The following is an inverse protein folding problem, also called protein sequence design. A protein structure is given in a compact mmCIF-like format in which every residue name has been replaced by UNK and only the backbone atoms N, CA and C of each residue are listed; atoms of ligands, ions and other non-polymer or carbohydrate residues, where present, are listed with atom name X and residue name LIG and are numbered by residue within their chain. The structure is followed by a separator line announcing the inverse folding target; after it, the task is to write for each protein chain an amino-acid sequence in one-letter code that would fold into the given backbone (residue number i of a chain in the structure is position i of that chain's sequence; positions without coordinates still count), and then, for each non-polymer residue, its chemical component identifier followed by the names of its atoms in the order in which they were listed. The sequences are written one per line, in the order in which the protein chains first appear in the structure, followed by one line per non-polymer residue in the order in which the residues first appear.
data_IF_587041633835
#
_entry.id   IF_587041633835
#
_cell.length_a   1.000
_cell.length_b   1.000
_cell.length_c   1.000
_cell.angle_alpha   90.00
_cell.angle_beta   90.00
_cell.angle_gamma   90.00
#
_symmetry.space_group_name_H-M   'P 1'
#
loop_
_entity.id
_entity.type
_entity.pdbx_description
1 polymer ?
#
# COMPACT_ATOMS: atom_id res chain seq x y z
N UNK A 1 1.86 -9.68 -18.69
CA UNK A 1 2.81 -9.27 -18.31
C UNK A 1 3.11 -7.50 -17.87
N UNK A 2 4.02 -7.01 -16.80
CA UNK A 2 4.42 -5.90 -16.64
C UNK A 2 5.22 -5.36 -17.67
N UNK A 3 4.51 -4.32 -18.21
CA UNK A 3 5.21 -3.32 -19.20
C UNK A 3 5.77 -1.87 -18.51
N UNK A 4 6.75 -1.51 -18.20
CA UNK A 4 7.45 -0.55 -18.13
C UNK A 4 7.74 0.92 -19.11
N UNK A 5 7.42 1.96 -19.52
CA UNK A 5 8.58 2.48 -20.27
C UNK A 5 8.68 3.67 -19.60
N UNK A 6 10.07 4.40 -20.04
CA UNK A 6 11.17 5.65 -20.08
C UNK A 6 11.37 6.10 -21.51
N UNK A 7 10.78 7.41 -21.04
CA UNK A 7 11.42 8.53 -22.11
C UNK A 7 12.23 10.09 -21.62
N UNK A 8 12.72 10.50 -21.84
CA UNK A 8 13.62 11.57 -21.65
C UNK A 8 14.17 12.56 -23.03
N UNK A 9 14.04 14.04 -22.46
CA UNK A 9 14.67 15.02 -23.70
C UNK A 9 15.58 15.52 -22.72
N UNK A 10 16.57 15.79 -22.81
CA UNK A 10 17.61 16.38 -22.89
C UNK A 10 18.25 17.84 -23.55
N UNK A 11 17.53 18.71 -22.92
CA UNK A 11 17.70 20.14 -23.60
C UNK A 11 19.03 20.94 -23.76
N UNK A 12 19.70 21.00 -23.03
CA UNK A 12 21.20 21.01 -22.86
C UNK A 12 22.00 20.33 -21.88
N UNK A 13 23.26 20.72 -21.94
CA UNK A 13 24.40 19.67 -20.62
C UNK A 13 24.35 19.81 -19.55
N UNK A 14 23.49 20.86 -18.81
CA UNK A 14 22.85 20.88 -17.41
C UNK A 14 22.61 19.26 -16.92
N UNK A 15 23.39 19.05 -15.55
CA UNK A 15 23.28 17.98 -15.19
C UNK A 15 22.06 17.44 -14.20
N UNK A 16 21.12 18.99 -14.30
CA UNK A 16 19.63 18.68 -13.38
C UNK A 16 18.73 17.70 -14.43
N UNK A 17 17.92 16.80 -13.54
CA UNK A 17 17.13 15.77 -14.07
C UNK A 17 16.21 15.82 -13.49
N UNK A 18 14.77 16.40 -13.84
CA UNK A 18 13.63 16.13 -12.96
C UNK A 18 12.39 15.31 -14.06
N UNK A 19 12.43 13.50 -13.10
CA UNK A 19 11.45 13.01 -13.74
C UNK A 19 9.86 13.21 -13.43
N UNK A 20 8.68 12.58 -14.50
CA UNK A 20 7.61 13.09 -13.57
C UNK A 20 7.79 11.36 -13.77
N UNK A 21 7.04 10.38 -12.20
CA UNK A 21 6.59 8.71 -12.49
C UNK A 21 5.47 8.58 -12.08
N UNK A 22 4.42 8.13 -13.23
CA UNK A 22 2.81 7.65 -12.65
C UNK A 22 3.34 6.40 -13.30
N UNK A 23 2.11 5.57 -13.22
CA UNK A 23 1.45 4.44 -12.92
C UNK A 23 0.27 4.13 -14.11
N UNK A 24 0.42 3.10 -14.95
CA UNK A 24 -1.20 3.07 -15.99
C UNK A 24 -2.19 1.91 -15.54
N UNK A 25 -1.84 1.11 -14.60
CA UNK A 25 -2.23 0.32 -13.93
C UNK A 25 -3.57 0.83 -12.68
N UNK A 26 -4.50 -0.14 -12.43
CA UNK A 26 -5.64 0.28 -11.82
C UNK A 26 -5.68 -0.68 -11.10
N UNK A 27 -6.84 -0.53 -9.77
CA UNK A 27 -7.28 -1.33 -9.06
C UNK A 27 -8.28 -2.03 -9.66
N UNK A 28 -8.96 -3.51 -9.12
CA UNK A 28 -9.83 -3.93 -9.32
C UNK A 28 -11.61 -2.94 -9.35
N UNK A 29 -12.08 -3.04 -10.17
CA UNK A 29 -13.54 -1.98 -10.00
C UNK A 29 -14.29 -1.66 -9.25
N UNK A 30 -14.11 -2.97 -8.44
CA UNK A 30 -15.54 -2.30 -7.24
C UNK A 30 -16.75 -2.89 -7.24
N UNK A 31 -17.52 -2.15 -6.71
CA UNK A 31 -19.03 -1.98 -6.74
C UNK A 31 -19.30 -0.55 -6.09
N UNK A 32 -20.53 -0.39 -7.02
CA UNK A 32 -21.67 0.88 -6.67
C UNK A 32 -21.36 2.33 -7.95
N UNK A 33 -20.75 1.77 -8.99
CA UNK A 33 -20.34 2.17 -10.36
C UNK A 33 -21.70 2.28 -10.96
N UNK A 34 -22.25 3.59 -11.20
CA UNK A 34 -23.79 3.93 -11.81
C UNK A 34 -23.42 4.07 -13.55
N UNK A 35 -21.72 3.73 -14.00
CA UNK A 35 -22.08 3.92 -15.47
C UNK A 35 -20.99 2.55 -15.76
N UNK A 36 -20.38 2.48 -17.07
CA UNK A 36 -19.02 1.46 -17.11
C UNK A 36 -17.64 2.16 -16.79
N UNK A 37 -17.30 1.84 -16.01
CA UNK A 37 -15.88 2.11 -15.15
C UNK A 37 -14.86 2.01 -16.30
N UNK A 38 -14.66 1.57 -17.79
CA UNK A 38 -13.65 1.47 -18.88
C UNK A 38 -13.76 2.50 -20.04
N UNK A 39 -15.48 2.61 -20.05
CA UNK A 39 -15.85 3.92 -21.05
C UNK A 39 -15.03 5.63 -21.04
N UNK A 40 -14.82 5.73 -19.82
CA UNK A 40 -14.16 6.76 -19.62
C UNK A 40 -15.28 7.88 -20.24
N UNK A 41 -16.38 8.28 -20.00
CA UNK A 41 -17.75 9.07 -21.01
C UNK A 41 -17.05 10.40 -20.14
N UNK A 42 -17.43 11.66 -20.91
CA UNK A 42 -17.54 12.89 -20.69
C UNK A 42 -18.56 13.28 -20.30
N UNK A 43 -19.51 13.72 -19.20
CA UNK A 43 -20.41 14.05 -18.87
C UNK A 43 -20.51 15.74 -17.97
N UNK A 44 -21.03 16.57 -18.57
CA UNK A 44 -20.90 17.83 -18.11
C UNK A 44 -19.48 18.20 -17.52
N UNK A 45 -18.24 18.19 -18.38
CA UNK A 45 -17.28 18.75 -18.02
C UNK A 45 -16.26 17.15 -17.36
N UNK A 46 -16.90 16.49 -16.44
CA UNK A 46 -16.54 15.42 -16.08
C UNK A 46 -16.06 14.08 -16.27
N UNK A 47 -15.23 13.47 -16.02
CA UNK A 47 -14.74 11.94 -16.70
C UNK A 47 -14.55 11.00 -15.58
N UNK A 48 -15.62 10.48 -15.76
CA UNK A 48 -15.93 9.37 -14.83
C UNK A 48 -15.25 8.06 -15.04
N UNK A 49 -14.13 7.10 -14.40
CA UNK A 49 -14.09 5.76 -14.81
C UNK A 49 -12.72 5.66 -13.96
N UNK A 50 -12.81 4.47 -13.96
CA UNK A 50 -11.23 3.76 -13.22
C UNK A 50 -10.20 4.28 -13.83
N UNK A 51 -9.19 4.75 -12.63
CA UNK A 51 -7.84 5.37 -13.17
C UNK A 51 -7.93 6.55 -13.53
N UNK A 52 -9.21 7.44 -13.49
CA UNK A 52 -9.12 8.80 -14.34
C UNK A 52 -8.49 9.88 -13.33
N UNK A 53 -8.84 9.65 -11.91
CA UNK A 53 -8.39 10.31 -10.64
C UNK A 53 -6.89 9.94 -10.24
N UNK A 54 -7.16 8.40 -10.26
CA UNK A 54 -5.39 8.24 -9.28
C UNK A 54 -4.70 6.64 -10.86
N UNK A 55 -4.31 7.02 -11.80
CA UNK A 55 -3.18 8.32 -11.86
C UNK A 55 -3.68 8.88 -12.92
N UNK A 56 -3.89 8.67 -14.09
CA UNK A 56 -4.08 8.89 -14.76
C UNK A 56 -4.33 10.53 -15.41
N UNK A 57 -5.01 11.27 -15.15
CA UNK A 57 -5.13 12.78 -15.03
C UNK A 57 -3.73 13.30 -14.43
N UNK A 58 -2.82 12.89 -13.63
CA UNK A 58 -1.56 13.34 -13.34
C UNK A 58 -1.20 13.36 -14.27
N UNK A 59 -0.67 12.02 -15.47
CA UNK A 59 -0.04 11.16 -16.22
C UNK A 59 -0.28 12.32 -17.81
N UNK A 60 -1.50 12.52 -17.82
CA UNK A 60 -1.82 13.13 -18.89
C UNK A 60 -1.64 14.51 -18.70
N UNK A 61 -1.78 15.11 -17.41
CA UNK A 61 -1.20 16.85 -17.22
C UNK A 61 -0.11 16.91 -17.73
N UNK A 62 1.05 15.84 -16.81
CA UNK A 62 2.67 15.84 -17.18
C UNK A 62 3.24 16.11 -18.76
N UNK A 63 2.35 14.90 -19.47
CA UNK A 63 2.69 14.42 -20.92
C UNK A 63 2.36 16.18 -21.37
N UNK A 64 0.90 16.51 -21.11
CA UNK A 64 0.78 18.06 -21.60
C UNK A 64 1.79 19.44 -21.34
N UNK A 65 1.94 19.33 -19.96
CA UNK A 65 3.64 20.10 -19.64
C UNK A 65 4.76 20.26 -20.37
N UNK A 66 5.32 18.62 -20.62
CA UNK A 66 6.57 18.14 -21.24
C UNK A 66 6.00 18.24 -22.61
N UNK A 67 5.00 18.44 -23.72
CA UNK A 67 4.66 19.03 -24.75
C UNK A 67 4.98 20.42 -25.25
N UNK A 68 4.38 21.35 -24.08
CA UNK A 68 4.93 23.17 -23.63
C UNK A 68 6.06 23.32 -23.18
N UNK A 69 7.07 22.20 -22.91
CA UNK A 69 8.58 23.03 -21.92
C UNK A 69 9.20 23.22 -23.37
N UNK A 70 9.39 24.59 -24.18
CA UNK A 70 10.81 25.07 -24.57
C UNK A 70 11.68 25.19 -24.36
N UNK A 71 11.66 25.73 -22.75
CA UNK A 71 13.03 26.17 -22.35
C UNK A 71 13.19 24.97 -21.17
N UNK A 72 13.87 23.87 -20.94
CA UNK A 72 14.14 23.55 -19.75
C UNK A 72 15.65 23.52 -19.57
N UNK A 73 16.10 23.46 -18.54
CA UNK A 73 17.48 23.65 -17.97
C UNK A 73 17.83 22.12 -17.44
N UNK A 74 18.01 21.12 -18.14
CA UNK A 74 19.06 20.08 -18.11
C UNK A 74 17.94 18.85 -18.65
N UNK A 75 17.41 18.01 -18.03
CA UNK A 75 16.96 16.57 -18.40
C UNK A 75 15.48 16.69 -17.93
N UNK A 76 14.51 16.45 -18.83
CA UNK A 76 13.03 15.86 -18.48
C UNK A 76 12.87 14.42 -18.63
N UNK A 77 11.91 13.57 -17.97
CA UNK A 77 11.83 12.25 -18.02
C UNK A 77 10.69 12.02 -17.71
N UNK A 78 10.15 11.09 -18.31
CA UNK A 78 8.72 10.47 -18.09
C UNK A 78 8.92 8.98 -17.77
N UNK A 79 8.53 8.69 -16.43
CA UNK A 79 8.71 6.88 -16.11
C UNK A 79 7.61 6.50 -16.22
N UNK A 80 6.85 5.78 -16.58
CA UNK A 80 5.35 5.25 -16.63
C UNK A 80 5.49 3.56 -15.94
N UNK A 81 4.51 3.14 -15.68
CA UNK A 81 4.68 1.86 -14.52
C UNK A 81 3.61 1.12 -15.06
N UNK A 82 3.52 0.12 -14.88
CA UNK A 82 2.06 -1.01 -14.79
C UNK A 82 2.34 -2.21 -14.03
N UNK A 83 2.68 -1.88 -12.77
CA UNK A 83 2.60 -2.36 -11.80
C UNK A 83 3.03 -1.95 -10.42
N UNK A 84 2.18 -0.51 -10.22
CA UNK A 84 1.96 0.35 -8.97
C UNK A 84 0.77 -0.21 -8.45
N UNK A 85 -0.25 -0.64 -8.76
CA UNK A 85 -1.68 -0.81 -7.80
C UNK A 85 -1.26 -2.21 -7.90
N UNK A 86 -0.72 -3.36 -8.20
CA UNK A 86 -0.40 -5.06 -7.79
C UNK A 86 0.60 -5.27 -6.62
N UNK A 87 1.45 -5.78 -7.34
CA UNK A 87 2.95 -5.85 -5.76
C UNK A 87 3.45 -5.58 -6.22
N UNK A 88 3.88 -4.38 -6.94
CA UNK A 88 4.68 -3.52 -6.35
C UNK A 88 6.39 -3.86 -7.13
N UNK A 89 6.60 -5.21 -7.40
CA UNK A 89 8.19 -5.74 -7.52
C UNK A 89 8.19 -5.54 -8.73
N UNK A 90 7.68 -5.82 -10.20
CA UNK A 90 7.65 -5.22 -11.85
C UNK A 90 7.39 -3.71 -12.22
N UNK A 91 7.45 -3.04 -11.44
CA UNK A 91 7.35 -1.72 -11.69
C UNK A 91 8.22 -0.77 -11.39
N UNK A 92 8.29 -0.03 -10.84
CA UNK A 92 9.00 1.58 -10.31
C UNK A 92 10.46 0.72 -9.70
N UNK A 93 10.62 -0.53 -9.09
CA UNK A 93 12.04 -0.93 -8.95
C UNK A 93 12.85 -1.76 -9.55
N UNK A 94 12.45 -1.99 -10.23
CA UNK A 94 12.79 -2.74 -12.23
C UNK A 94 13.29 -1.40 -12.87
N UNK A 95 12.51 -0.53 -12.65
CA UNK A 95 12.63 0.82 -13.58
C UNK A 95 13.84 1.79 -12.88
N UNK A 96 14.50 2.09 -11.51
CA UNK A 96 15.46 2.05 -10.76
C UNK A 96 16.14 1.68 -11.07
N UNK A 97 16.54 -0.09 -11.12
CA UNK A 97 17.40 -0.59 -11.80
C UNK A 97 18.19 -0.35 -12.75
N UNK A 98 17.13 -0.39 -13.80
CA UNK A 98 18.09 -0.04 -14.81
C UNK A 98 18.03 1.60 -15.57
N UNK A 99 17.48 2.52 -14.80
CA UNK A 99 18.32 3.91 -14.76
C UNK A 99 19.24 3.46 -13.96
N UNK A 100 19.40 3.09 -12.87
CA UNK A 100 21.13 2.90 -12.52
C UNK A 100 22.00 2.70 -13.22
N UNK A 101 21.60 1.25 -14.06
CA UNK A 101 22.67 0.46 -15.48
C UNK A 101 22.88 1.73 -16.28
N UNK A 102 22.07 2.68 -16.70
CA UNK A 102 22.09 4.04 -17.89
C UNK A 102 22.22 5.18 -17.42
N UNK A 103 23.09 5.27 -16.16
CA UNK A 103 23.14 6.47 -14.85
C UNK A 103 22.27 7.69 -15.32
N UNK A 104 20.99 7.46 -15.36
CA UNK A 104 20.01 8.47 -15.74
C UNK A 104 18.96 8.37 -14.72
N UNK A 105 19.41 8.34 -13.13
CA UNK A 105 18.96 8.33 -12.26
C UNK A 105 18.24 9.99 -11.59
N UNK A 106 16.98 10.51 -12.11
CA UNK A 106 16.91 11.84 -11.61
C UNK A 106 17.58 12.44 -10.12
N UNK A 107 17.76 13.55 -10.07
CA UNK A 107 17.96 14.33 -9.17
C UNK A 107 16.50 14.22 -8.24
N UNK A 108 15.37 15.33 -9.02
CA UNK A 108 13.97 15.09 -8.42
C UNK A 108 12.93 14.52 -9.39
N UNK A 109 11.87 14.02 -8.67
CA UNK A 109 10.44 13.16 -8.94
C UNK A 109 9.41 14.10 -8.88
N UNK A 110 8.45 14.11 -9.73
CA UNK A 110 6.95 14.34 -9.17
C UNK A 110 6.22 13.19 -9.09
N UNK A 111 5.42 12.38 -8.30
CA UNK A 111 4.54 11.69 -8.62
C UNK A 111 3.42 12.25 -8.42
N UNK A 112 2.23 12.36 -9.49
CA UNK A 112 0.76 12.79 -9.41
C UNK A 112 -0.25 12.04 -8.93
N UNK A 113 0.12 11.55 -7.69
CA UNK A 113 -1.12 10.82 -7.20
C UNK A 113 -2.09 11.97 -6.48
N UNK A 114 -3.24 11.53 -6.40
CA UNK A 114 -3.90 12.41 -6.08
C UNK A 114 -3.95 12.45 -4.30
N UNK A 115 -3.54 14.10 -4.26
CA UNK A 115 -3.06 14.82 -2.62
C UNK A 115 -4.11 15.89 -2.43
N UNK A 116 -4.81 16.36 -3.05
CA UNK A 116 -5.78 17.50 -2.79
C UNK A 116 -7.49 16.60 -1.45
N UNK A 117 -7.03 17.55 -0.92
CA UNK A 117 -8.26 16.86 0.75
C UNK A 117 -9.58 17.67 0.00
N UNK A 118 -9.32 19.03 0.58
CA UNK A 118 -10.77 19.94 0.26
C UNK A 118 -10.85 20.54 -1.69
N UNK A 119 -9.92 21.34 -1.96
CA UNK A 119 -9.89 21.89 -3.23
C UNK A 119 -8.99 21.39 -4.09
N UNK A 120 -9.08 21.88 -4.89
CA UNK A 120 -7.72 21.50 -5.70
C UNK A 120 -6.62 22.18 -5.73
N UNK A 121 -5.60 21.35 -5.81
CA UNK A 121 -4.03 22.09 -5.59
C UNK A 121 -4.00 22.86 -4.16
N UNK A 122 -4.71 22.06 -3.18
CA UNK A 122 -4.54 22.69 -1.81
C UNK A 122 -3.78 21.74 -0.86
N UNK A 123 -3.04 20.68 -1.63
CA UNK A 123 -2.31 19.90 -0.50
C UNK A 123 -1.61 18.58 -1.53
N UNK A 124 0.25 19.11 -1.33
CA UNK A 124 1.44 18.29 -1.61
C UNK A 124 1.90 17.49 -0.71
N UNK A 125 1.91 16.09 -0.91
CA UNK A 125 2.51 14.92 0.05
C UNK A 125 4.45 15.19 -0.59
N UNK A 126 4.97 15.41 0.83
CA UNK A 126 6.36 15.11 0.75
C UNK A 126 7.53 13.74 1.38
N UNK A 127 6.18 13.26 1.72
CA UNK A 127 6.50 12.05 2.11
C UNK A 127 5.39 10.91 2.95
N UNK A 128 5.50 9.49 2.71
CA UNK A 128 3.94 8.91 2.82
C UNK A 128 4.70 8.31 4.59
N UNK A 129 3.83 7.37 4.98
CA UNK A 129 4.20 6.44 5.89
C UNK A 129 4.19 4.97 4.99
N UNK A 130 4.88 4.03 5.82
CA UNK A 130 5.19 2.74 5.04
C UNK A 130 3.73 1.84 5.20
N UNK A 131 3.59 0.89 4.74
CA UNK A 131 2.88 -0.06 5.02
C UNK A 131 3.27 -1.48 5.25
N UNK A 132 3.38 -2.53 6.55
CA UNK A 132 3.38 -3.35 6.94
C UNK A 132 2.21 -4.47 7.32
N UNK A 133 1.87 -5.07 6.11
CA UNK A 133 0.88 -6.49 6.25
C UNK A 133 1.37 -7.63 7.44
N UNK A 134 0.46 -8.03 8.47
CA UNK A 134 0.96 -9.20 8.98
C UNK A 134 -0.23 -10.21 8.52
N UNK A 135 0.26 -11.36 8.79
CA UNK A 135 -0.79 -12.19 8.65
C UNK A 135 -0.52 -13.79 9.47
N UNK A 136 -1.10 -13.75 10.90
CA UNK A 136 -0.80 -14.35 12.43
C UNK A 136 -1.78 -15.75 12.08
N UNK A 137 -1.18 -16.93 12.35
CA UNK A 137 -1.96 -17.99 12.99
C UNK A 137 -1.92 -18.57 13.73
N UNK A 138 -3.00 -18.39 14.77
CA UNK A 138 -2.84 -19.39 15.54
C UNK A 138 -3.43 -21.14 16.31
N UNK A 139 -2.77 -21.97 16.55
CA UNK A 139 -2.33 -23.23 16.51
C UNK A 139 -3.16 -23.63 17.69
N UNK A 140 -4.41 -24.31 17.61
CA UNK A 140 -5.23 -24.32 18.81
C UNK A 140 -5.51 -26.32 18.43
N UNK A 141 -6.47 -27.02 19.49
CA UNK A 141 -6.90 -28.23 18.82
C UNK A 141 -8.53 -28.06 18.72
N UNK A 142 -8.83 -28.55 18.05
CA UNK A 142 -10.76 -28.93 17.61
C UNK A 142 -10.60 -29.78 19.02
N UNK A 143 -12.25 -29.54 19.78
CA UNK A 143 -13.03 -30.41 20.20
C UNK A 143 -14.18 -30.16 20.13
N UNK A 144 -15.20 -30.42 21.02
CA UNK A 144 -16.23 -30.85 21.45
C UNK A 144 -16.57 -29.69 22.49
N UNK A 145 -17.76 -28.61 21.61
CA UNK A 145 -17.81 -27.75 23.14
C UNK A 145 -19.18 -28.10 24.28
N UNK A 146 -19.05 -29.30 24.37
CA UNK A 146 -19.58 -29.85 25.45
C UNK A 146 -18.25 -30.09 26.28
N UNK A 147 -17.22 -30.37 26.19
CA UNK A 147 -15.99 -30.92 26.67
C UNK A 147 -14.71 -29.88 26.43
N UNK A 148 -14.71 -28.83 26.60
CA UNK A 148 -13.64 -27.78 26.19
C UNK A 148 -12.18 -28.38 26.58
N UNK A 149 -11.88 -28.66 27.88
CA UNK A 149 -11.21 -28.86 28.08
C UNK A 149 -10.92 -30.01 27.65
N UNK A 150 -10.87 -30.78 26.43
CA UNK A 150 -10.43 -32.06 25.75
C UNK A 150 -9.86 -31.33 24.27
N UNK A 151 -9.91 -29.86 24.24
CA UNK A 151 -9.81 -29.21 23.10
C UNK A 151 -8.79 -27.92 23.23
N UNK A 152 -8.21 -27.27 22.31
CA UNK A 152 -7.70 -26.16 22.93
C UNK A 152 -8.20 -24.84 21.51
N UNK A 153 -9.17 -23.53 22.43
CA UNK A 153 -10.00 -23.39 21.39
C UNK A 153 -8.90 -21.50 21.09
N UNK A 154 -8.52 -21.43 19.70
CA UNK A 154 -7.47 -20.38 19.65
C UNK A 154 -8.76 -19.46 19.77
N UNK A 155 -9.71 -18.89 19.93
CA UNK A 155 -10.22 -18.09 20.08
C UNK A 155 -10.14 -17.39 21.56
N UNK A 156 -10.60 -18.30 22.36
CA UNK A 156 -10.60 -18.39 23.74
C UNK A 156 -9.23 -17.58 24.10
N UNK A 157 -8.08 -18.14 23.40
CA UNK A 157 -6.35 -17.93 23.97
C UNK A 157 -6.29 -16.29 23.09
N UNK A 158 -7.04 -15.47 22.58
CA UNK A 158 -6.55 -14.36 22.09
C UNK A 158 -7.82 -13.72 22.40
N UNK A 159 -8.79 -13.80 22.67
CA UNK A 159 -9.59 -12.76 23.79
C UNK A 159 -9.20 -11.78 24.64
N UNK A 160 -8.43 -12.65 25.78
CA UNK A 160 -7.66 -11.79 27.16
C UNK A 160 -6.90 -10.63 26.39
N UNK A 161 -6.31 -11.24 25.10
CA UNK A 161 -5.47 -10.15 24.68
C UNK A 161 -5.43 -9.05 23.36
N UNK A 162 -6.31 -9.61 22.80
CA UNK A 162 -6.87 -8.80 21.72
C UNK A 162 -6.52 -7.27 21.58
N UNK A 163 -7.35 -6.62 22.72
CA UNK A 163 -7.42 -5.28 22.82
C UNK A 163 -5.63 -4.71 23.08
N UNK A 164 -4.52 -5.86 23.07
CA UNK A 164 -3.14 -5.14 22.94
C UNK A 164 -2.86 -5.22 21.27
N UNK A 165 -3.96 -5.51 20.23
CA UNK A 165 -3.52 -5.37 18.73
C UNK A 165 -4.59 -4.66 18.36
N UNK A 166 -5.65 -4.26 18.96
CA UNK A 166 -7.15 -3.33 18.40
C UNK A 166 -6.50 -2.78 18.33
N UNK A 167 -6.31 -1.49 17.59
CA UNK A 167 -5.80 -0.36 16.98
C UNK A 167 -4.68 0.47 18.19
N UNK A 168 -3.79 -0.54 18.53
CA UNK A 168 -2.71 -0.73 19.03
C UNK A 168 -1.56 0.43 18.54
N UNK A 169 -0.97 1.64 19.46
CA UNK A 169 0.02 2.57 19.11
C UNK A 169 1.53 2.03 19.42
N UNK A 170 2.01 1.50 18.22
CA UNK A 170 3.33 1.23 18.63
C UNK A 170 4.39 2.26 18.75
N UNK A 171 4.16 3.69 18.31
CA UNK A 171 5.36 4.19 18.45
C UNK A 171 4.43 5.56 18.79
N UNK A 172 4.84 6.59 19.34
CA UNK A 172 3.95 7.80 19.71
C UNK A 172 3.98 9.28 17.71
N UNK A 173 4.49 8.58 16.94
CA UNK A 173 4.93 9.42 15.78
C UNK A 173 5.77 9.93 15.92
N UNK A 174 6.05 11.10 15.04
CA UNK A 174 7.14 11.89 14.72
C UNK A 174 6.27 13.52 14.15
N UNK A 175 7.15 14.66 13.66
CA UNK A 175 6.40 16.09 13.43
C UNK A 175 5.67 15.54 12.22
N UNK A 176 5.79 14.74 11.43
CA UNK A 176 5.44 14.66 9.61
C UNK A 176 4.23 13.27 10.19
N UNK A 177 4.40 12.57 10.68
CA UNK A 177 3.47 11.50 10.80
C UNK A 177 2.73 11.14 12.04
N UNK A 178 1.45 10.58 12.02
CA UNK A 178 0.96 10.19 13.09
C UNK A 178 1.48 8.33 13.95
N UNK A 179 0.92 8.08 15.00
CA UNK A 179 1.60 6.89 15.29
C UNK A 179 1.41 5.92 14.32
N UNK A 180 2.23 5.12 14.17
CA UNK A 180 2.46 3.35 13.79
C UNK A 180 1.10 2.85 14.61
N UNK A 181 0.03 2.59 13.95
CA UNK A 181 -1.12 1.79 14.34
C UNK A 181 -1.16 0.63 13.73
N UNK A 182 -1.56 -0.56 14.44
CA UNK A 182 -1.81 -1.59 14.15
C UNK A 182 -3.50 -2.03 14.20
N UNK A 183 -3.68 -2.12 12.77
CA UNK A 183 -5.32 -2.28 12.72
C UNK A 183 -5.33 -4.00 11.75
N UNK A 184 -6.51 -4.42 12.65
CA UNK A 184 -7.30 -5.88 12.11
C UNK A 184 -7.92 -5.41 11.49
N UNK A 185 -7.47 -6.58 10.19
CA UNK A 185 -8.09 -6.31 8.99
C UNK A 185 -8.96 -7.47 8.94
N UNK A 186 -8.71 -8.70 9.42
CA UNK A 186 -10.02 -9.92 9.75
C UNK A 186 -9.21 -10.65 10.55
N UNK A 187 -10.46 -11.54 10.49
CA UNK A 187 -10.31 -12.77 11.65
C UNK A 187 -11.11 -13.56 11.40
N UNK A 188 -10.67 -15.19 11.51
CA UNK A 188 -11.01 -15.95 10.87
C UNK A 188 -11.07 -17.22 11.71
N UNK A 189 -12.19 -17.70 11.95
CA UNK A 189 -12.03 -19.01 13.10
C UNK A 189 -13.65 -20.19 12.67
N UNK A 190 -13.11 -21.10 12.90
CA UNK A 190 -14.51 -21.80 13.38
C UNK A 190 -14.68 -22.30 11.73
N UNK A 191 -15.83 -23.33 12.04
CA UNK A 191 -16.74 -23.87 10.64
C UNK A 191 -18.13 -23.39 10.27
N UNK A 192 -18.56 -22.51 11.01
CA UNK A 192 -20.00 -22.12 11.44
C UNK A 192 -21.03 -23.40 12.00
N UNK A 193 -20.16 -23.91 12.73
CA UNK A 193 -20.71 -25.08 13.51
C UNK A 193 -20.65 -24.15 15.13
N UNK A 194 -22.42 -24.89 15.71
CA UNK A 194 -22.31 -24.59 17.04
C UNK A 194 -21.46 -25.12 18.14
N UNK A 195 -21.27 -26.83 17.90
CA UNK A 195 -21.27 -27.58 19.09
C UNK A 195 -19.50 -27.93 18.68
N UNK A 196 -18.85 -27.47 17.58
CA UNK A 196 -17.34 -27.60 17.91
C UNK A 196 -16.22 -26.58 17.95
N UNK A 197 -15.53 -25.85 18.30
CA UNK A 197 -14.06 -25.50 18.43
C UNK A 197 -13.21 -25.14 17.51
N UNK A 198 -12.91 -23.85 17.29
CA UNK A 198 -11.70 -24.00 15.99
C UNK A 198 -10.55 -25.00 16.59
N UNK A 199 -9.56 -25.51 15.10
CA UNK A 199 -8.09 -26.11 15.65
C UNK A 199 -7.17 -24.72 15.41
N UNK A 200 -7.64 -23.69 14.55
CA UNK A 200 -6.64 -22.36 14.35
C UNK A 200 -7.21 -21.39 14.04
N UNK A 201 -6.84 -20.03 14.53
CA UNK A 201 -7.37 -19.00 13.77
C UNK A 201 -6.65 -17.80 13.41
N UNK A 202 -6.83 -17.41 12.01
CA UNK A 202 -5.82 -17.21 11.25
C UNK A 202 -6.52 -14.91 11.47
N UNK A 203 -5.57 -14.48 11.74
CA UNK A 203 -5.48 -12.68 11.90
C UNK A 203 -5.06 -12.24 11.09
N UNK A 204 -5.52 -11.45 10.13
CA UNK A 204 -5.16 -10.57 9.23
C UNK A 204 -4.77 -8.73 10.10
N UNK A 205 -3.75 -8.34 9.97
CA UNK A 205 -3.20 -7.05 10.16
C UNK A 205 -2.63 -5.91 9.30
N UNK A 206 -2.66 -4.52 9.42
CA UNK A 206 -1.89 -3.63 8.34
C UNK A 206 -1.35 -2.75 9.91
N UNK A 207 -0.14 -2.09 9.86
CA UNK A 207 0.37 -1.13 10.23
C UNK A 207 0.65 -0.08 9.09
N UNK A 208 0.40 1.15 9.25
CA UNK A 208 0.69 2.70 8.60
C UNK A 208 1.74 3.00 9.13
N UNK A 209 2.89 2.35 8.88
CA UNK A 209 4.30 2.62 10.20
C UNK A 209 4.88 4.31 9.69
N UNK A 210 5.02 4.67 10.89
CA UNK A 210 5.42 6.41 10.92
C UNK A 210 7.07 5.97 10.36
N UNK A 211 8.45 6.52 10.41
CA UNK A 211 9.21 6.29 10.20
C UNK A 211 10.11 5.94 11.56
N UNK A 212 9.35 5.83 12.73
CA UNK A 212 9.80 5.34 14.42
C UNK A 212 9.56 4.06 14.04
N UNK A 213 8.96 3.43 13.56
CA UNK A 213 8.67 1.86 13.20
C UNK A 213 9.20 1.13 11.94
N UNK A 214 10.13 0.22 12.32
CA UNK A 214 10.10 -1.04 11.38
C UNK A 214 9.74 -2.25 11.36
N UNK A 215 9.65 -2.78 10.41
CA UNK A 215 8.91 -4.64 10.43
C UNK A 215 9.37 -5.28 11.96
N UNK A 216 11.00 -5.30 12.05
CA UNK A 216 11.43 -5.81 13.01
C UNK A 216 10.64 -5.75 14.25
N UNK A 217 10.22 -4.23 14.76
CA UNK A 217 9.42 -3.75 15.68
C UNK A 217 8.61 -4.07 15.90
N UNK A 218 7.85 -4.44 14.48
CA UNK A 218 6.58 -5.14 14.54
C UNK A 218 6.35 -6.36 14.91
N UNK A 219 7.51 -7.67 14.72
CA UNK A 219 7.46 -8.63 14.79
C UNK A 219 8.15 -8.71 16.30
N UNK A 220 8.94 -7.73 16.89
CA UNK A 220 9.01 -7.97 18.37
C UNK A 220 8.19 -7.79 19.43
N UNK A 221 7.23 -7.03 18.56
CA UNK A 221 5.84 -6.59 19.69
C UNK A 221 4.87 -7.80 19.33
N UNK A 222 4.69 -8.44 18.12
CA UNK A 222 3.38 -9.89 18.05
C UNK A 222 4.23 -10.82 19.31
N UNK A 223 5.70 -11.17 18.90
CA UNK A 223 6.33 -11.82 19.70
C UNK A 223 6.14 -11.66 21.29
N UNK A 224 6.39 -10.39 22.08
CA UNK A 224 6.23 -9.89 23.02
C UNK A 224 4.46 -10.16 23.53
N UNK A 225 3.71 -10.16 23.02
CA UNK A 225 2.01 -10.56 22.76
C UNK A 225 1.58 -11.89 22.92
N UNK A 226 2.31 -12.77 21.90
CA UNK A 226 1.63 -13.32 21.71
C UNK A 226 2.84 -14.98 21.91
N UNK A 227 3.64 -14.37 22.12
CA UNK A 227 5.06 -15.68 22.23
C UNK A 227 4.85 -16.85 23.50
N UNK A 228 3.81 -16.72 24.05
CA UNK A 228 3.63 -17.50 25.14
C UNK A 228 1.86 -19.09 24.77
N UNK A 229 1.93 -18.33 23.06
CA UNK A 229 1.09 -19.08 21.52
C UNK A 229 1.49 -19.83 21.07
N UNK A 230 1.12 -20.92 20.37
CA UNK A 230 1.72 -21.77 19.40
C UNK A 230 0.96 -21.11 18.13
N UNK A 231 1.75 -20.02 17.80
CA UNK A 231 1.61 -19.40 16.19
C UNK A 231 2.43 -19.69 15.28
N UNK A 232 2.15 -18.73 14.02
CA UNK A 232 3.10 -18.80 12.77
C UNK A 232 2.77 -16.99 12.55
N UNK A 233 3.84 -16.19 12.30
CA UNK A 233 3.60 -14.77 11.71
C UNK A 233 4.51 -15.06 10.56
N UNK A 234 3.48 -14.54 9.28
CA UNK A 234 4.52 -13.66 8.28
C UNK A 234 4.29 -12.24 8.26
N UNK A 235 5.47 -11.21 7.64
CA UNK A 235 5.26 -10.04 7.86
C UNK A 235 5.52 -9.68 6.32
N UNK A 236 4.98 -9.23 5.68
CA UNK A 236 5.58 -8.23 4.49
C UNK A 236 5.63 -6.31 4.72
N UNK A 237 6.27 -5.73 3.17
CA UNK A 237 6.38 -5.09 3.38
C UNK A 237 6.53 -4.59 1.95
#
# INVERSE_FOLDING_TARGET
GVKNRFYYKKFNENPQHLCFAGHIDVVPVGEGWTIDPFIAEVIDGVISARGAQDMKSGDAAFLYACKHAKNFNGTLSILMTSDEEGEGIYGTIKMLEHLKEINMIPNYAVVAEPTCEEVFGDAIKVGRRGSINGYLTIQGKQGHAAYPEKGINPVHQIAPIIEKIAGYDLDNGDEYFAPSKLVITDIRAGMQVTNVTPNKLDLMFNVRNSTNTKKEDVETYIEKVFGHLNYTLKLTQ
#
